data_IF_451061376084
#
_entry.id   IF_451061376084
#
_cell.length_a   1.000
_cell.length_b   1.000
_cell.length_c   1.000
_cell.angle_alpha   90.00
_cell.angle_beta   90.00
_cell.angle_gamma   90.00
#
_symmetry.space_group_name_H-M   'P 1'
#
loop_
_entity.id
_entity.type
_entity.pdbx_description
1 polymer ?
#
# COMPACT_ATOMS: atom_id res chain seq x y z
N UNK A 1 -0.52 -26.59 19.62
CA UNK A 1 -0.10 -25.04 20.32
C UNK A 1 -1.54 -24.62 20.27
N UNK A 2 -1.79 -23.72 21.18
CA UNK A 2 -3.54 -23.31 20.78
C UNK A 2 -3.74 -21.86 20.22
N UNK A 3 -3.53 -21.92 19.11
CA UNK A 3 -3.93 -19.60 19.01
C UNK A 3 -4.16 -19.30 19.45
N UNK A 4 -4.15 -18.21 20.05
CA UNK A 4 -5.44 -17.58 20.79
C UNK A 4 -6.33 -16.99 19.56
N UNK A 5 -7.65 -16.96 19.43
CA UNK A 5 -8.32 -16.72 17.98
C UNK A 5 -8.67 -14.81 18.99
N UNK A 6 -8.15 -14.83 19.68
CA UNK A 6 -8.42 -13.01 20.27
C UNK A 6 -7.73 -12.14 19.60
N UNK A 7 -8.30 -11.03 18.90
CA UNK A 7 -7.10 -9.95 18.66
C UNK A 7 -6.35 -9.57 19.81
N UNK A 8 -5.49 -9.16 18.96
CA UNK A 8 -4.18 -8.68 20.31
C UNK A 8 -3.45 -6.99 19.50
N UNK A 9 -3.22 -6.53 20.63
CA UNK A 9 -2.62 -5.32 20.53
C UNK A 9 -0.81 -5.63 21.49
N UNK A 10 0.44 -5.33 20.49
CA UNK A 10 1.51 -5.72 20.55
C UNK A 10 1.88 -4.18 21.03
N UNK A 11 2.96 -4.58 21.97
CA UNK A 11 4.18 -3.73 22.59
C UNK A 11 4.66 -3.75 21.84
N UNK A 12 6.02 -2.26 21.87
CA UNK A 12 7.12 -2.29 21.33
C UNK A 12 8.29 -3.36 20.99
N UNK A 13 8.23 -3.94 22.14
CA UNK A 13 9.07 -5.04 21.82
C UNK A 13 8.52 -5.92 21.23
N UNK A 14 7.27 -6.70 21.39
CA UNK A 14 6.45 -7.82 20.91
C UNK A 14 6.82 -7.34 19.39
N UNK A 15 6.65 -6.17 18.79
CA UNK A 15 6.77 -5.58 17.08
C UNK A 15 7.59 -5.91 16.81
N UNK A 16 9.02 -5.18 17.51
CA UNK A 16 10.45 -5.24 17.36
C UNK A 16 11.00 -6.48 17.08
N UNK A 17 10.80 -7.37 18.27
CA UNK A 17 10.90 -8.98 17.96
C UNK A 17 10.34 -9.81 16.77
N UNK A 18 8.99 -9.43 16.80
CA UNK A 18 8.49 -10.04 15.41
C UNK A 18 9.18 -9.80 14.11
N UNK A 19 9.31 -8.80 14.06
CA UNK A 19 9.71 -8.46 12.74
C UNK A 19 11.16 -8.22 12.22
N UNK A 20 11.91 -8.68 13.62
CA UNK A 20 13.47 -9.15 12.95
C UNK A 20 13.54 -10.38 13.24
N UNK A 21 12.33 -11.26 13.40
CA UNK A 21 12.46 -13.17 12.94
C UNK A 21 13.10 -12.97 11.87
N UNK A 22 13.59 -14.21 11.80
CA UNK A 22 14.16 -14.25 10.67
C UNK A 22 13.26 -15.16 9.35
N UNK A 23 12.61 -15.42 9.64
CA UNK A 23 11.20 -16.27 8.35
C UNK A 23 10.37 -14.79 8.99
N UNK A 24 9.97 -14.04 9.27
CA UNK A 24 9.39 -12.76 9.26
C UNK A 24 9.49 -11.69 8.27
N UNK A 25 11.31 -11.67 8.62
CA UNK A 25 11.87 -10.88 7.32
C UNK A 25 12.02 -11.46 5.79
N UNK A 26 12.41 -13.03 6.01
CA UNK A 26 12.16 -13.39 4.39
C UNK A 26 10.89 -12.81 4.02
N UNK A 27 9.37 -13.51 4.76
CA UNK A 27 8.14 -13.12 4.51
C UNK A 27 8.13 -11.99 4.24
N UNK A 28 8.42 -10.81 4.39
CA UNK A 28 8.49 -9.40 4.57
C UNK A 28 9.03 -9.20 3.15
N UNK A 29 10.33 -9.71 3.01
CA UNK A 29 11.15 -8.81 1.49
C UNK A 29 10.20 -10.00 0.55
N UNK A 30 9.83 -11.42 0.28
CA UNK A 30 9.13 -12.12 -0.23
C UNK A 30 7.40 -10.88 -0.53
N UNK A 31 7.18 -10.78 0.34
CA UNK A 31 6.11 -9.68 -0.18
C UNK A 31 5.97 -8.54 -1.11
N UNK A 32 6.85 -7.85 -0.34
CA UNK A 32 7.71 -6.82 -1.24
C UNK A 32 7.96 -6.97 -2.19
N UNK A 33 8.59 -8.33 -2.65
CA UNK A 33 9.37 -8.63 -4.09
C UNK A 33 8.18 -9.12 -4.91
N UNK A 34 6.97 -9.42 -4.47
CA UNK A 34 5.54 -10.01 -4.84
C UNK A 34 4.67 -8.50 -5.02
N UNK A 35 4.58 -7.44 -4.40
CA UNK A 35 4.24 -6.09 -4.31
C UNK A 35 4.76 -5.57 -5.82
N UNK A 36 6.12 -5.41 -5.77
CA UNK A 36 6.95 -4.94 -7.16
C UNK A 36 6.53 -5.72 -8.43
N UNK A 37 6.48 -7.07 -8.40
CA UNK A 37 5.95 -7.88 -9.76
C UNK A 37 4.41 -7.10 -9.89
N UNK A 38 3.65 -7.13 -8.83
CA UNK A 38 2.05 -6.94 -9.19
C UNK A 38 1.97 -5.70 -9.96
N UNK A 39 2.76 -4.30 -9.07
CA UNK A 39 2.95 -3.03 -9.73
C UNK A 39 3.35 -3.55 -11.33
N UNK A 40 4.14 -3.92 -11.78
CA UNK A 40 4.42 -4.15 -13.10
C UNK A 40 3.75 -4.91 -13.90
N UNK A 41 3.18 -5.70 -13.27
CA UNK A 41 1.86 -6.76 -14.21
C UNK A 41 0.49 -5.96 -14.62
N UNK A 42 0.28 -4.93 -13.50
CA UNK A 42 -0.17 -3.99 -14.05
C UNK A 42 -0.72 -3.05 -15.16
N UNK A 43 0.91 -3.05 -15.13
CA UNK A 43 1.39 -2.10 -15.99
C UNK A 43 1.59 -2.84 -17.50
N UNK A 44 1.71 -4.17 -17.81
CA UNK A 44 1.97 -5.25 -18.66
C UNK A 44 0.14 -5.03 -19.02
N UNK A 45 -0.45 -5.13 -18.06
CA UNK A 45 -2.63 -5.56 -18.68
C UNK A 45 -2.70 -4.02 -18.89
N UNK A 46 -2.15 -2.77 -18.57
CA UNK A 46 -2.44 -1.52 -19.30
C UNK A 46 -1.88 -1.61 -20.99
N UNK A 47 -0.99 -2.58 -20.99
CA UNK A 47 -0.78 -3.00 -22.53
C UNK A 47 -1.53 -3.34 -23.46
N UNK A 48 -1.75 -4.68 -22.20
CA UNK A 48 -2.83 -5.65 -22.99
C UNK A 48 -4.18 -5.57 -23.28
N UNK A 49 -4.77 -4.28 -22.58
CA UNK A 49 -5.81 -3.59 -22.80
C UNK A 49 -5.73 -2.40 -24.08
N UNK A 50 -4.89 -2.02 -23.91
CA UNK A 50 -4.60 -1.29 -25.05
C UNK A 50 -4.96 -1.78 -26.75
N UNK A 51 -4.69 -3.34 -26.89
CA UNK A 51 -4.86 -3.72 -28.13
C UNK A 51 -6.42 -4.14 -28.25
N UNK A 52 -6.99 -4.23 -27.13
CA UNK A 52 -8.70 -4.10 -27.31
C UNK A 52 -9.13 -3.28 -27.29
N UNK A 53 -9.01 -2.13 -26.38
CA UNK A 53 -9.68 -0.86 -26.66
C UNK A 53 -9.39 -0.07 -28.02
N UNK A 54 -8.60 -0.41 -28.81
CA UNK A 54 -7.90 -0.06 -30.17
C UNK A 54 -8.90 -0.82 -30.99
N UNK A 55 -8.75 -2.14 -30.56
CA UNK A 55 -10.13 -2.81 -31.69
C UNK A 55 -11.62 -2.30 -31.48
N UNK A 56 -11.74 -1.51 -30.43
CA UNK A 56 -13.14 -1.37 -30.33
C UNK A 56 -13.53 0.01 -31.26
N UNK A 57 -12.34 0.90 -30.52
CA UNK A 57 -12.33 2.56 -31.63
C UNK A 57 -12.40 2.10 -32.88
N UNK A 58 -12.00 0.68 -33.67
CA UNK A 58 -12.18 0.54 -35.00
C UNK A 58 -13.12 0.35 -35.27
N UNK A 59 -14.22 -0.04 -34.55
CA UNK A 59 -15.92 -0.48 -34.60
C UNK A 59 -16.56 1.05 -34.64
N UNK A 60 -16.12 2.40 -34.20
CA UNK A 60 -16.75 3.01 -34.29
C UNK A 60 -17.62 3.36 -33.72
N UNK A 61 -18.18 2.26 -32.53
CA UNK A 61 -19.36 2.55 -31.54
C UNK A 61 -19.51 3.55 -30.43
N UNK A 62 -18.71 3.86 -30.64
CA UNK A 62 -18.02 5.28 -29.33
C UNK A 62 -17.01 6.36 -29.24
N UNK A 63 -16.89 7.51 -29.09
CA UNK A 63 -16.01 8.33 -28.94
C UNK A 63 -14.65 7.58 -28.55
N UNK A 64 -13.50 7.64 -29.66
CA UNK A 64 -12.41 7.13 -29.23
C UNK A 64 -11.77 6.95 -28.04
N UNK A 65 -11.59 6.08 -27.65
CA UNK A 65 -11.00 5.72 -26.30
C UNK A 65 -9.51 5.93 -25.88
N UNK A 66 -9.14 5.28 -26.41
CA UNK A 66 -7.32 5.28 -26.89
C UNK A 66 -6.37 6.21 -26.28
N UNK A 67 -6.93 7.46 -27.06
CA UNK A 67 -6.04 8.88 -26.09
C UNK A 67 -6.36 8.85 -24.45
N UNK A 68 -7.73 8.70 -23.87
CA UNK A 68 -7.71 8.38 -22.33
C UNK A 68 -6.93 7.50 -21.86
N UNK A 69 -7.31 6.21 -22.23
CA UNK A 69 -6.47 4.93 -21.79
C UNK A 69 -4.76 5.43 -21.88
N UNK A 70 -4.16 6.02 -23.10
CA UNK A 70 -2.77 6.36 -22.85
C UNK A 70 -2.43 7.11 -21.82
N UNK A 71 -3.25 7.76 -21.54
CA UNK A 71 -3.19 8.95 -20.53
C UNK A 71 -3.23 8.18 -18.95
N UNK A 72 -4.03 7.52 -19.31
CA UNK A 72 -4.38 6.45 -17.42
C UNK A 72 -2.68 6.08 -17.48
N UNK A 73 -2.54 4.65 -18.61
CA UNK A 73 -1.26 4.65 -18.64
C UNK A 73 0.01 5.15 -18.47
N UNK A 74 0.24 6.14 -18.52
CA UNK A 74 1.12 6.80 -18.50
C UNK A 74 1.30 7.56 -16.72
N UNK A 75 0.25 8.32 -16.69
CA UNK A 75 -0.32 8.57 -14.88
C UNK A 75 0.17 7.32 -13.97
N UNK A 76 -0.02 6.21 -14.46
CA UNK A 76 0.53 5.39 -13.55
C UNK A 76 1.94 5.15 -13.79
N UNK A 77 2.43 4.74 -15.03
CA UNK A 77 3.80 5.04 -15.28
C UNK A 77 4.48 5.78 -14.47
N UNK A 78 4.19 7.04 -14.06
CA UNK A 78 4.84 8.20 -13.22
C UNK A 78 4.53 7.68 -11.58
N UNK A 79 3.43 7.13 -11.22
CA UNK A 79 2.97 7.25 -10.34
C UNK A 79 3.83 5.92 -9.64
N UNK A 80 4.43 4.77 -10.76
CA UNK A 80 5.66 3.57 -10.15
C UNK A 80 6.94 4.37 -10.16
N UNK A 81 7.45 5.36 -10.76
CA UNK A 81 8.59 5.93 -10.72
C UNK A 81 8.09 6.75 -8.90
N UNK A 82 7.28 7.62 -8.70
CA UNK A 82 7.13 7.99 -7.27
C UNK A 82 7.46 7.18 -6.35
N UNK A 83 6.44 5.93 -6.65
CA UNK A 83 6.66 4.73 -5.63
C UNK A 83 7.97 4.11 -5.29
N UNK A 84 8.41 4.06 -6.26
CA UNK A 84 9.96 4.29 -6.43
C UNK A 84 11.08 4.60 -5.35
N UNK A 85 10.99 5.80 -6.32
CA UNK A 85 11.35 7.11 -5.37
C UNK A 85 11.37 7.38 -3.81
N UNK A 86 10.07 7.14 -3.72
CA UNK A 86 9.43 7.43 -1.93
C UNK A 86 9.85 5.79 -1.23
N UNK A 87 10.08 4.84 -1.75
CA UNK A 87 10.30 3.79 -0.84
C UNK A 87 12.11 3.88 -0.57
N UNK A 88 12.85 4.63 -1.69
CA UNK A 88 14.14 4.88 -0.80
C UNK A 88 14.84 5.28 -0.79
N UNK A 89 13.76 6.96 -0.55
CA UNK A 89 13.68 8.33 0.49
C UNK A 89 13.43 7.52 2.09
N UNK A 90 12.60 6.46 2.14
CA UNK A 90 11.94 5.96 3.63
C UNK A 90 13.06 4.97 3.89
N UNK A 91 13.40 4.11 3.00
CA UNK A 91 14.65 3.34 3.40
C UNK A 91 16.04 4.21 3.43
N UNK A 92 16.04 4.99 3.06
CA UNK A 92 17.31 5.74 3.35
C UNK A 92 17.34 6.58 5.02
N UNK A 93 15.80 7.14 5.31
CA UNK A 93 16.03 7.42 6.99
C UNK A 93 15.95 6.75 7.86
N UNK A 94 15.19 5.42 7.47
CA UNK A 94 14.96 4.25 8.30
C UNK A 94 16.48 3.45 8.68
N UNK A 95 17.32 3.62 7.65
CA UNK A 95 19.02 3.17 7.92
C UNK A 95 19.79 4.40 8.84
N UNK A 96 19.48 5.64 8.66
CA UNK A 96 20.13 6.56 9.43
C UNK A 96 19.51 6.69 10.71
N UNK A 97 18.33 6.39 10.89
CA UNK A 97 17.42 6.17 12.15
C UNK A 97 18.10 5.32 13.07
N UNK A 98 18.59 3.89 12.40
CA UNK A 98 18.87 3.06 13.03
C UNK A 98 20.32 3.00 13.66
N UNK A 99 21.36 3.63 12.51
CA UNK A 99 22.81 3.61 12.43
C UNK A 99 23.22 5.03 13.27
N UNK A 100 22.83 5.61 13.34
CA UNK A 100 23.06 7.02 14.05
C UNK A 100 22.42 7.65 15.30
N UNK A 101 20.64 7.62 14.58
CA UNK A 101 19.97 8.12 15.68
C UNK A 101 19.86 7.35 17.02
N UNK A 102 19.46 5.79 16.80
CA UNK A 102 19.36 5.31 18.54
C UNK A 102 20.52 4.87 18.86
N UNK A 103 21.97 4.73 18.18
CA UNK A 103 22.94 4.65 18.86
C UNK A 103 23.50 5.60 19.54
N UNK A 104 22.86 7.35 19.22
CA UNK A 104 23.14 8.42 19.55
C UNK A 104 22.88 8.48 20.86
N UNK A 105 21.08 8.31 20.87
CA UNK A 105 20.44 8.41 21.73
C UNK A 105 20.29 7.22 23.13
N UNK A 106 20.91 5.93 22.54
CA UNK A 106 21.17 5.03 23.67
C UNK A 106 22.74 5.23 24.61
N UNK A 107 23.66 6.25 23.86
CA UNK A 107 25.13 6.48 24.46
C UNK A 107 24.34 7.98 24.79
N UNK A 108 23.47 8.81 24.95
CA UNK A 108 23.28 9.96 25.40
C UNK A 108 23.90 10.95 25.06
N UNK A 109 24.66 10.92 23.23
CA UNK A 109 25.31 11.88 22.96
C UNK A 109 24.56 13.26 23.27
N UNK A 110 25.97 14.31 23.47
CA UNK A 110 25.48 15.25 23.75
C UNK A 110 25.06 16.38 22.36
N UNK A 111 25.68 15.54 20.64
CA UNK A 111 25.09 16.57 19.76
C UNK A 111 23.96 16.06 19.24
N UNK A 112 23.57 14.65 19.68
CA UNK A 112 22.18 13.98 19.59
C UNK A 112 21.02 14.96 18.95
N UNK A 113 20.95 16.10 19.80
CA UNK A 113 19.69 17.33 19.85
C UNK A 113 19.86 17.48 18.40
N UNK A 114 20.92 18.36 17.79
CA UNK A 114 21.61 18.83 16.74
C UNK A 114 21.41 18.36 15.50
N UNK A 115 22.03 16.54 15.87
CA UNK A 115 21.53 16.09 15.06
C UNK A 115 19.85 15.58 14.09
N UNK A 116 19.04 14.95 15.49
CA UNK A 116 17.85 14.81 15.49
C UNK A 116 16.99 16.19 15.05
N UNK A 117 17.20 17.35 15.23
CA UNK A 117 16.62 18.13 14.71
C UNK A 117 16.73 17.92 12.84
N UNK A 118 17.75 18.50 12.56
CA UNK A 118 18.52 18.59 11.13
C UNK A 118 17.63 17.53 10.33
N UNK A 119 17.65 15.97 11.48
CA UNK A 119 17.21 14.64 10.68
C UNK A 119 15.79 14.75 10.47
N UNK A 120 15.19 15.44 11.62
CA UNK A 120 13.31 15.95 11.98
C UNK A 120 13.16 16.85 10.86
N UNK A 121 13.87 17.65 10.40
CA UNK A 121 13.91 18.83 9.32
C UNK A 121 13.37 17.93 8.01
N UNK A 122 15.12 17.39 7.65
CA UNK A 122 14.75 16.77 6.09
C UNK A 122 13.56 15.86 6.15
N UNK A 123 13.25 14.69 7.09
CA UNK A 123 12.13 13.77 7.31
C UNK A 123 11.18 14.69 7.02
N UNK A 124 10.55 15.83 7.45
CA UNK A 124 9.15 16.91 6.80
C UNK A 124 9.08 16.98 5.75
N UNK A 125 10.17 17.17 4.96
CA UNK A 125 9.94 17.16 3.32
C UNK A 125 9.84 15.89 2.73
N UNK A 126 10.49 14.57 3.25
CA UNK A 126 9.56 13.40 2.71
C UNK A 126 8.42 13.14 3.29
N UNK A 127 8.23 13.34 4.35
CA UNK A 127 6.39 13.24 4.34
C UNK A 127 5.42 14.40 3.67
N UNK A 128 6.19 15.64 3.02
CA UNK A 128 5.21 16.02 2.30
C UNK A 128 4.96 15.33 0.76
N UNK A 129 6.34 15.15 0.21
CA UNK A 129 6.46 13.92 -1.05
C UNK A 129 5.23 12.30 -0.68
N UNK A 130 5.29 11.92 0.64
CA UNK A 130 4.65 10.73 0.60
C UNK A 130 2.95 11.42 0.17
N UNK A 131 2.83 12.41 0.70
CA UNK A 131 1.09 12.90 0.80
C UNK A 131 1.23 13.17 -0.58
N UNK A 132 1.78 13.92 -1.40
CA UNK A 132 1.72 14.23 -2.70
C UNK A 132 1.68 13.04 -3.42
N UNK A 133 2.69 11.62 -3.13
CA UNK A 133 1.80 11.14 -3.93
C UNK A 133 0.49 9.93 -3.43
N UNK A 134 0.03 9.77 -1.87
CA UNK A 134 -1.25 9.56 -1.96
C UNK A 134 -2.01 10.23 -2.36
N UNK A 135 -2.06 11.68 -2.80
CA UNK A 135 -3.18 12.22 -3.03
C UNK A 135 -3.08 12.03 -5.10
N UNK A 136 -1.96 11.83 -5.55
CA UNK A 136 -1.79 11.18 -7.02
C UNK A 136 -2.39 9.78 -7.18
N UNK A 137 -1.91 8.90 -6.47
CA UNK A 137 -2.93 7.79 -6.46
C UNK A 137 -4.40 8.12 -6.17
N UNK A 138 -4.87 8.65 -5.80
CA UNK A 138 -6.49 9.03 -5.27
C UNK A 138 -6.47 9.48 -6.50
N UNK A 139 -6.00 10.08 -7.23
CA UNK A 139 -6.33 10.85 -8.83
C UNK A 139 -6.36 10.07 -9.61
N UNK A 140 -5.49 9.07 -9.33
CA UNK A 140 -5.33 7.93 -10.86
C UNK A 140 -6.37 6.73 -10.65
N UNK A 141 -6.71 6.38 -9.54
CA UNK A 141 -8.15 5.63 -9.02
C UNK A 141 -9.26 6.28 -9.18
N UNK A 142 -9.48 7.22 -8.68
CA UNK A 142 -10.50 7.80 -9.30
C UNK A 142 -11.41 7.83 -10.61
N UNK A 143 -9.99 8.90 -11.59
CA UNK A 143 -10.18 8.50 -13.10
C UNK A 143 -10.40 7.57 -13.64
N UNK A 144 -9.47 6.18 -13.29
CA UNK A 144 -9.19 4.75 -13.81
C UNK A 144 -11.24 4.14 -13.26
N UNK A 145 -11.75 4.40 -11.95
CA UNK A 145 -12.91 4.25 -11.86
C UNK A 145 -14.08 4.34 -12.87
N UNK A 146 -13.91 5.70 -12.81
CA UNK A 146 -14.58 6.42 -13.50
C UNK A 146 -14.49 6.49 -15.30
N UNK A 147 -13.42 6.12 -15.56
CA UNK A 147 -12.89 5.42 -17.12
C UNK A 147 -14.07 3.90 -17.05
N UNK A 148 -13.76 3.04 -15.73
CA UNK A 148 -14.52 1.42 -15.81
C UNK A 148 -15.87 1.77 -16.19
N UNK A 149 -16.37 2.71 -15.00
CA UNK A 149 -18.08 3.44 -14.91
C UNK A 149 -18.69 3.44 -16.28
N UNK A 150 -17.91 4.33 -17.19
CA UNK A 150 -18.14 4.58 -18.08
C UNK A 150 -18.47 3.69 -19.34
N UNK A 151 -17.22 2.97 -19.34
CA UNK A 151 -17.07 1.61 -19.99
C UNK A 151 -17.85 0.61 -19.81
N UNK A 152 -18.32 0.35 -18.34
CA UNK A 152 -19.53 -0.84 -18.05
C UNK A 152 -20.62 -0.39 -18.61
N UNK A 153 -21.38 0.98 -18.74
CA UNK A 153 -22.34 1.97 -18.95
C UNK A 153 -22.24 1.16 -20.59
N UNK A 154 -21.73 1.88 -21.36
CA UNK A 154 -21.65 1.67 -22.65
C UNK A 154 -21.69 -0.31 -23.08
N UNK A 155 -20.75 -1.28 -22.19
CA UNK A 155 -20.44 -2.29 -22.96
C UNK A 155 -22.26 -2.68 -22.47
N UNK A 156 -23.06 -2.26 -21.54
CA UNK A 156 -24.18 -2.66 -20.92
C UNK A 156 -25.19 -2.41 -22.07
N UNK A 157 -24.96 -0.88 -22.94
CA UNK A 157 -26.00 -0.89 -23.63
C UNK A 157 -25.70 -1.99 -25.03
N UNK A 158 -24.72 -2.33 -25.31
CA UNK A 158 -24.15 -3.41 -26.57
C UNK A 158 -24.68 -4.65 -26.16
N UNK A 159 -24.87 -5.43 -24.98
CA UNK A 159 -25.04 -6.64 -24.47
C UNK A 159 -26.28 -7.23 -23.72
N UNK A 160 -26.91 -7.55 -24.15
CA UNK A 160 -28.52 -8.08 -23.36
C UNK A 160 -28.01 -8.73 -21.97
N UNK A 161 -26.81 -9.42 -21.97
CA UNK A 161 -27.19 -10.13 -21.32
C UNK A 161 -25.72 -9.88 -20.40
N UNK A 162 -26.05 -10.25 -18.21
CA UNK A 162 -25.04 -9.32 -17.50
C UNK A 162 -24.92 -8.58 -17.36
N UNK A 163 -25.69 -7.60 -17.83
CA UNK A 163 -26.55 -6.06 -17.83
C UNK A 163 -26.60 -5.71 -16.14
N UNK A 164 -26.83 -6.33 -15.55
CA UNK A 164 -27.01 -6.41 -14.15
C UNK A 164 -25.83 -6.82 -13.07
N UNK A 165 -25.48 -7.77 -13.36
CA UNK A 165 -23.79 -8.06 -12.91
C UNK A 165 -23.04 -7.27 -13.63
N UNK A 166 -22.61 -6.53 -14.53
CA UNK A 166 -22.04 -5.31 -14.76
C UNK A 166 -22.29 -4.25 -13.88
N UNK A 167 -23.49 -3.61 -14.05
CA UNK A 167 -24.32 -2.56 -13.01
C UNK A 167 -23.53 -2.73 -11.47
N UNK A 168 -23.80 -3.84 -11.15
CA UNK A 168 -23.20 -4.35 -9.80
C UNK A 168 -22.29 -4.12 -9.84
N UNK A 169 -21.41 -4.84 -10.07
CA UNK A 169 -19.88 -4.68 -10.31
C UNK A 169 -18.88 -3.53 -10.68
N UNK A 170 -19.96 -2.67 -11.69
CA UNK A 170 -19.14 -1.20 -11.57
C UNK A 170 -19.35 -0.68 -9.85
N UNK A 171 -20.59 -0.53 -9.28
CA UNK A 171 -21.09 0.05 -8.36
C UNK A 171 -20.22 -0.55 -7.36
N UNK A 172 -20.11 -1.81 -7.06
CA UNK A 172 -19.18 -2.27 -6.18
C UNK A 172 -17.85 -1.94 -6.18
N UNK A 173 -17.00 -1.73 -7.35
CA UNK A 173 -15.82 -1.16 -7.35
C UNK A 173 -15.73 0.22 -7.19
N UNK A 174 -16.78 1.03 -7.81
CA UNK A 174 -16.23 2.51 -7.20
C UNK A 174 -16.43 2.96 -5.63
N UNK A 175 -17.54 1.90 -4.97
CA UNK A 175 -17.24 2.12 -3.79
C UNK A 175 -16.36 1.59 -2.73
N UNK A 176 -15.44 0.42 -3.64
CA UNK A 176 -14.03 0.26 -2.97
C UNK A 176 -13.03 1.31 -3.31
N UNK A 177 -12.96 2.12 -4.33
CA UNK A 177 -12.43 2.80 -4.14
C UNK A 177 -12.79 4.19 -3.69
N UNK A 178 -13.77 4.40 -2.75
CA UNK A 178 -14.30 5.27 -2.03
C UNK A 178 -13.66 5.16 -0.83
N UNK A 179 -13.98 3.43 -0.56
CA UNK A 179 -13.37 2.89 0.93
C UNK A 179 -11.91 3.43 0.82
N UNK A 180 -11.24 2.77 -0.32
CA UNK A 180 -10.06 3.20 -0.05
C UNK A 180 -9.25 4.76 -0.02
N UNK A 181 -10.12 5.78 -0.24
CA UNK A 181 -9.43 7.50 -0.63
C UNK A 181 -10.06 7.41 1.66
N UNK A 182 -11.14 7.04 1.84
CA UNK A 182 -11.14 7.16 3.26
C UNK A 182 -10.24 6.25 4.06
N UNK A 183 -9.80 5.36 3.62
CA UNK A 183 -8.70 4.54 4.44
C UNK A 183 -6.89 5.37 4.11
N UNK A 184 -7.22 5.88 3.01
CA UNK A 184 -5.64 6.55 2.91
C UNK A 184 -6.22 7.62 4.06
N UNK A 185 -6.57 8.65 3.75
CA UNK A 185 -6.90 9.89 4.62
C UNK A 185 -7.20 9.73 6.11
N UNK A 186 -7.47 8.25 6.41
CA UNK A 186 -7.52 8.31 7.82
C UNK A 186 -6.52 7.92 8.05
N UNK A 187 -4.97 6.89 7.64
CA UNK A 187 -3.98 6.68 7.78
C UNK A 187 -3.11 7.89 7.82
N UNK A 188 -3.55 8.69 7.20
CA UNK A 188 -3.05 10.09 6.96
C UNK A 188 -3.09 10.96 8.28
N UNK A 189 -3.59 10.56 8.64
CA UNK A 189 -4.44 11.83 10.25
C UNK A 189 -3.60 10.91 11.36
N UNK A 190 -2.86 10.10 11.35
CA UNK A 190 -2.41 9.73 12.29
C UNK A 190 -1.05 9.87 13.18
N UNK A 191 -1.21 10.83 13.80
CA UNK A 191 0.22 11.03 14.97
C UNK A 191 0.77 10.62 15.64
N UNK A 192 0.30 9.89 16.20
CA UNK A 192 1.17 8.51 17.20
C UNK A 192 0.50 7.25 17.24
N UNK A 193 0.64 6.56 16.02
CA UNK A 193 -0.07 5.38 15.40
C UNK A 193 0.70 4.03 16.90
N UNK A 194 0.26 3.04 17.35
CA UNK A 194 0.63 2.11 18.20
C UNK A 194 1.54 1.40 16.99
N UNK A 195 2.48 0.72 17.19
CA UNK A 195 3.42 -0.81 16.21
C UNK A 195 2.41 -1.50 15.78
N UNK A 196 1.41 -1.76 16.41
CA UNK A 196 0.35 -2.70 15.93
C UNK A 196 0.11 -2.69 14.82
N UNK A 197 -0.60 -1.22 14.61
CA UNK A 197 -0.87 -0.66 13.08
C UNK A 197 0.60 -1.24 11.83
N UNK A 198 1.63 -0.62 12.24
CA UNK A 198 2.85 -0.35 11.35
C UNK A 198 3.25 -2.06 11.07
N UNK A 199 2.64 -2.97 12.39
CA UNK A 199 3.52 -4.46 12.29
C UNK A 199 1.68 -5.26 10.79
N UNK A 200 0.47 -4.75 11.26
CA UNK A 200 -0.64 -4.75 10.81
C UNK A 200 -0.39 -4.35 9.22
N UNK A 201 -0.16 -2.93 9.04
CA UNK A 201 0.18 -2.40 7.47
C UNK A 201 1.63 -3.50 6.73
N UNK A 202 2.37 -3.84 7.24
CA UNK A 202 3.36 -4.63 6.69
C UNK A 202 2.41 -6.26 6.30
N UNK A 203 1.61 -6.33 7.16
CA UNK A 203 1.14 -7.63 6.92
C UNK A 203 0.48 -7.51 5.70
N UNK A 204 -0.75 -6.53 5.61
CA UNK A 204 -1.49 -6.42 4.54
C UNK A 204 -0.83 -6.33 3.11
N UNK A 205 0.61 -6.03 2.96
CA UNK A 205 1.69 -6.26 1.98
C UNK A 205 1.12 -7.99 1.34
N UNK A 206 1.81 -8.33 2.20
CA UNK A 206 1.82 -10.09 2.46
C UNK A 206 0.41 -10.31 1.49
N UNK A 207 -0.76 -9.94 2.34
CA UNK A 207 -2.24 -10.74 2.15
C UNK A 207 -2.62 -10.24 1.09
N UNK A 208 -2.36 -9.05 0.13
CA UNK A 208 -2.84 -8.46 -1.28
C UNK A 208 -2.09 -9.27 -2.20
N UNK A 209 -0.88 -9.59 -1.91
CA UNK A 209 -0.45 -10.63 -2.72
C UNK A 209 -0.54 -11.57 -3.18
N UNK A 210 -2.32 -12.26 -2.63
CA UNK A 210 -2.72 -13.81 -2.78
C UNK A 210 -1.77 -14.85 -2.12
N UNK A 211 -0.75 -14.54 -1.48
CA UNK A 211 -0.09 -15.74 -0.40
C UNK A 211 0.29 -15.50 0.55
N UNK A 212 -1.12 -16.18 1.86
CA UNK A 212 -0.78 -16.79 3.25
C UNK A 212 0.55 -17.36 2.84
N UNK A 213 1.91 -16.41 3.91
CA UNK A 213 2.73 -16.94 4.25
C UNK A 213 2.79 -18.12 5.35
N UNK A 214 2.73 -19.51 5.01
CA UNK A 214 2.74 -20.86 5.64
C UNK A 214 3.69 -20.76 6.81
N UNK A 215 4.39 -20.29 6.82
CA UNK A 215 5.78 -19.97 7.74
C UNK A 215 6.32 -19.49 9.15
N UNK A 216 5.52 -18.07 9.07
CA UNK A 216 5.38 -16.93 10.33
C UNK A 216 4.69 -17.57 11.10
N UNK A 217 5.06 -16.83 12.51
CA UNK A 217 4.21 -16.99 13.53
C UNK A 217 2.69 -15.86 13.66
N UNK A 218 3.80 -14.40 12.73
CA UNK A 218 2.86 -13.23 12.75
C UNK A 218 1.84 -13.44 11.68
N UNK A 219 1.83 -14.04 10.59
CA UNK A 219 0.66 -14.21 9.82
C UNK A 219 -0.44 -14.66 10.06
N UNK A 220 -0.36 -15.99 11.34
CA UNK A 220 -1.80 -16.45 12.17
C UNK A 220 -2.06 -14.86 13.19
N UNK A 221 -1.64 -14.13 13.52
CA UNK A 221 -2.19 -13.39 14.94
C UNK A 221 -2.99 -12.34 13.82
N UNK A 222 -4.39 -12.47 14.37
CA UNK A 222 -5.11 -11.19 14.16
C UNK A 222 -4.92 -10.12 15.10
N UNK A 223 -4.41 -9.38 14.74
CA UNK A 223 -3.92 -7.82 15.07
C UNK A 223 -5.09 -6.83 15.37
N UNK A 224 -5.40 -6.58 16.79
CA UNK A 224 -6.16 -5.85 17.21
C UNK A 224 -6.19 -4.26 16.66
N UNK A 225 -6.85 -3.40 15.64
CA UNK A 225 -6.56 -2.47 15.19
C UNK A 225 -7.75 -1.40 15.88
N UNK A 226 -7.34 -0.66 16.81
CA UNK A 226 -8.38 0.14 17.62
C UNK A 226 -8.93 1.56 16.62
N UNK A 227 -10.31 2.01 16.80
CA UNK A 227 -10.35 3.38 16.58
C UNK A 227 -11.10 3.56 14.68
N UNK A 228 -10.98 4.42 14.36
CA UNK A 228 -11.66 4.96 13.25
C UNK A 228 -10.95 3.66 11.55
N UNK A 229 -9.60 3.89 12.19
CA UNK A 229 -8.52 3.21 11.01
C UNK A 229 -9.21 1.54 11.05
N UNK A 230 -8.87 0.85 11.98
CA UNK A 230 -9.13 -0.05 11.95
C UNK A 230 -10.73 -0.76 11.22
N UNK A 231 -11.70 0.10 11.42
CA UNK A 231 -12.97 -0.14 11.03
C UNK A 231 -12.77 0.20 9.19
N UNK A 232 -12.41 1.02 8.93
CA UNK A 232 -12.00 1.17 7.54
C UNK A 232 -10.93 0.17 6.31
N UNK A 233 -10.31 -0.71 7.25
CA UNK A 233 -9.40 -1.61 7.28
C UNK A 233 -10.29 -2.88 6.91
N UNK A 234 -11.16 -2.94 8.12
CA UNK A 234 -12.38 -4.21 8.03
C UNK A 234 -13.61 -3.91 7.05
N UNK A 235 -13.88 -2.67 6.68
CA UNK A 235 -14.89 -1.80 5.63
C UNK A 235 -14.05 -2.23 4.14
N UNK A 236 -13.03 -2.17 3.99
CA UNK A 236 -11.61 -2.14 2.69
C UNK A 236 -12.23 -3.92 2.49
N UNK A 237 -11.95 -4.69 3.23
CA UNK A 237 -11.47 -6.03 2.99
C UNK A 237 -12.81 -6.51 3.15
N UNK A 238 -14.24 -6.20 3.81
CA UNK A 238 -15.18 -6.76 3.53
C UNK A 238 -15.46 -6.29 1.88
N UNK A 239 -14.77 -5.20 1.86
CA UNK A 239 -15.83 -4.51 0.25
C UNK A 239 -14.83 -5.57 -0.87
N UNK A 240 -13.66 -5.66 -0.42
CA UNK A 240 -12.85 -6.29 -1.40
C UNK A 240 -13.45 -7.77 -1.62
N UNK A 241 -13.84 -8.26 -0.81
CA UNK A 241 -14.82 -10.09 -1.06
C UNK A 241 -16.00 -9.50 -1.51
N UNK A 242 -16.76 -8.54 -1.43
CA UNK A 242 -17.97 -8.33 -2.43
C UNK A 242 -17.80 -8.35 -3.51
N UNK A 243 -16.58 -7.33 -3.95
CA UNK A 243 -15.97 -6.99 -5.42
C UNK A 243 -15.60 -8.31 -6.00
N UNK A 244 -15.01 -9.12 -5.44
CA UNK A 244 -14.46 -10.34 -6.17
C UNK A 244 -15.49 -11.01 -5.99
N UNK A 245 -16.42 -11.29 -5.48
CA UNK A 245 -17.66 -11.91 -5.91
C UNK A 245 -18.16 -11.84 -7.22
N UNK A 246 -18.75 -10.32 -7.13
CA UNK A 246 -19.41 -9.84 -8.17
C UNK A 246 -18.51 -10.08 -9.36
N UNK A 247 -17.30 -9.95 -9.61
CA UNK A 247 -16.68 -10.26 -10.62
C UNK A 247 -16.48 -11.86 -10.75
N UNK A 248 -16.87 -12.61 -10.35
CA UNK A 248 -16.80 -13.96 -10.36
C UNK A 248 -18.10 -13.95 -11.17
N UNK A 249 -19.13 -13.87 -10.84
CA UNK A 249 -20.25 -13.56 -10.99
C UNK A 249 -20.72 -12.69 -12.84
N UNK A 250 -20.09 -11.97 -12.63
CA UNK A 250 -19.78 -11.50 -14.36
C UNK A 250 -19.06 -12.46 -15.24
N UNK A 251 -18.05 -12.73 -14.57
CA UNK A 251 -17.35 -13.91 -15.66
C UNK A 251 -17.86 -15.05 -16.01
N UNK A 252 -18.62 -15.48 -14.80
CA UNK A 252 -19.55 -16.39 -15.83
C UNK A 252 -20.86 -16.19 -16.25
N UNK A 253 -21.23 -14.57 -16.24
CA UNK A 253 -22.50 -14.29 -17.31
C UNK A 253 -21.48 -14.52 -18.67
N UNK A 254 -20.78 -13.77 -18.92
CA UNK A 254 -19.84 -14.21 -19.91
C UNK A 254 -18.90 -14.76 -20.45
N UNK A 255 -19.49 -15.44 -21.46
CA UNK A 255 -18.61 -16.47 -22.12
C UNK A 255 -17.48 -15.80 -22.87
N UNK A 256 -16.52 -16.59 -23.63
CA UNK A 256 -15.72 -16.62 -23.81
C UNK A 256 -15.82 -15.64 -25.49
N UNK A 257 -16.40 -15.29 -26.38
CA UNK A 257 -16.65 -15.19 -27.28
C UNK A 257 -17.49 -13.80 -27.87
N UNK A 258 -17.50 -12.51 -26.76
CA UNK A 258 -17.89 -11.23 -26.66
C UNK A 258 -16.52 -10.18 -26.35
N UNK A 259 -15.90 -9.78 -27.29
CA UNK A 259 -14.88 -8.82 -27.02
C UNK A 259 -15.38 -7.82 -25.96
N UNK A 260 -16.65 -6.69 -26.19
CA UNK A 260 -16.96 -5.81 -25.40
C UNK A 260 -17.21 -6.62 -23.99
N UNK A 261 -17.86 -7.54 -23.56
CA UNK A 261 -17.25 -8.15 -22.03
C UNK A 261 -16.03 -8.62 -21.97
N UNK A 262 -14.88 -9.31 -22.85
CA UNK A 262 -13.77 -9.43 -22.79
C UNK A 262 -13.27 -8.17 -21.96
N UNK A 263 -13.21 -7.22 -23.04
CA UNK A 263 -12.51 -6.29 -22.37
C UNK A 263 -13.08 -5.49 -20.83
N UNK A 264 -14.45 -5.50 -20.89
CA UNK A 264 -14.99 -4.62 -19.81
C UNK A 264 -14.50 -5.51 -18.32
N UNK A 265 -14.48 -7.27 -18.59
CA UNK A 265 -14.01 -8.02 -17.33
C UNK A 265 -12.01 -7.90 -17.11
N UNK A 266 -11.50 -7.27 -18.19
CA UNK A 266 -10.29 -7.24 -18.20
C UNK A 266 -9.93 -5.55 -17.36
N UNK A 267 -10.36 -5.24 -17.90
CA UNK A 267 -10.54 -3.64 -17.85
C UNK A 267 -10.69 -3.63 -15.88
N UNK A 268 -11.84 -4.59 -15.91
CA UNK A 268 -12.39 -4.53 -14.08
C UNK A 268 -11.07 -5.05 -13.24
N UNK A 269 -10.91 -6.42 -13.86
CA UNK A 269 -9.73 -6.92 -13.15
C UNK A 269 -8.74 -6.24 -13.01
N UNK A 270 -8.11 -5.44 -14.00
CA UNK A 270 -7.03 -4.23 -13.83
C UNK A 270 -7.84 -3.36 -12.65
N UNK A 271 -8.71 -2.57 -12.28
CA UNK A 271 -9.40 -1.58 -11.75
C UNK A 271 -9.16 -2.44 -10.60
N UNK A 272 -9.46 -3.16 -9.84
CA UNK A 272 -9.67 -4.00 -8.89
C UNK A 272 -7.98 -4.18 -8.18
N UNK A 273 -7.35 -4.73 -8.63
CA UNK A 273 -5.98 -4.70 -8.86
C UNK A 273 -5.11 -3.76 -8.24
N UNK A 274 -5.56 -2.83 -9.15
CA UNK A 274 -4.83 -1.35 -8.31
C UNK A 274 -5.10 -0.80 -7.49
N UNK A 275 -6.41 -1.00 -7.35
CA UNK A 275 -7.67 -0.32 -6.27
C UNK A 275 -6.55 -0.86 -4.56
N UNK A 276 -6.36 -2.22 -4.86
CA UNK A 276 -5.97 -3.35 -3.89
C UNK A 276 -4.44 -3.13 -3.74
N UNK A 277 -3.91 -2.96 -4.71
CA UNK A 277 -2.24 -3.00 -4.95
C UNK A 277 -2.42 -1.26 -4.00
N UNK A 278 -2.45 -0.54 -4.64
CA UNK A 278 -1.84 0.68 -4.11
C UNK A 278 -2.46 1.23 -2.46
N UNK A 279 -3.55 0.78 -2.16
CA UNK A 279 -4.23 0.64 -0.85
C UNK A 279 -2.91 -0.23 -0.12
N UNK A 280 -2.26 -1.16 -0.66
CA UNK A 280 -1.18 -2.09 0.58
C UNK A 280 -0.02 -1.21 0.39
N UNK A 281 0.32 -0.62 -0.55
CA UNK A 281 1.87 -0.23 -0.86
C UNK A 281 1.88 1.00 0.18
N UNK A 282 0.48 2.23 -0.15
CA UNK A 282 0.44 3.20 0.02
C UNK A 282 0.35 2.98 2.50
N UNK A 283 -0.86 1.88 2.46
CA UNK A 283 -0.69 2.15 3.95
C UNK A 283 0.04 2.10 4.56
N UNK A 284 1.28 0.66 3.37
CA UNK A 284 2.57 1.07 4.64
C UNK A 284 3.61 2.06 4.62
N UNK A 285 3.44 3.10 3.43
CA UNK A 285 4.21 4.06 3.53
C UNK A 285 3.74 4.73 4.85
N UNK A 286 2.52 5.26 4.89
CA UNK A 286 1.88 6.32 5.79
C UNK A 286 2.18 5.41 6.79
N UNK A 287 2.23 3.91 7.31
CA UNK A 287 1.90 3.81 8.40
C UNK A 287 3.70 3.30 9.00
N UNK A 288 4.83 3.04 8.34
CA UNK A 288 5.69 3.17 8.32
C UNK A 288 6.07 4.74 8.65
N UNK A 289 5.84 6.03 8.04
CA UNK A 289 6.16 7.18 8.29
C UNK A 289 5.53 7.90 9.79
N UNK A 290 4.53 7.44 10.03
CA UNK A 290 3.55 7.79 11.23
C UNK A 290 4.10 7.36 12.36
N UNK A 291 4.41 6.19 12.75
CA UNK A 291 5.88 5.05 13.47
C UNK A 291 6.67 6.26 13.50
N UNK A 292 7.73 6.37 12.24
CA UNK A 292 9.20 7.16 12.25
C UNK A 292 8.73 8.53 13.22
N UNK A 293 7.56 9.03 12.63
CA UNK A 293 7.57 10.60 13.18
C UNK A 293 7.09 10.82 15.14
N UNK A 294 6.85 9.85 15.28
CA UNK A 294 6.48 9.80 16.93
C UNK A 294 7.07 9.53 17.62
N UNK A 295 8.28 8.30 16.92
CA UNK A 295 9.80 7.67 17.47
C UNK A 295 10.33 9.13 17.82
N UNK A 296 10.69 9.58 16.45
CA UNK A 296 11.41 10.74 16.59
C UNK A 296 11.02 12.04 17.54
N UNK A 297 10.20 12.27 17.35
CA UNK A 297 9.40 13.21 18.54
C UNK A 297 9.27 12.83 19.69
N UNK A 298 9.02 11.85 20.60
CA UNK A 298 9.00 11.11 21.70
C UNK A 298 10.55 11.17 22.00
N UNK A 299 11.50 10.89 21.07
CA UNK A 299 13.36 11.21 21.40
C UNK A 299 13.48 12.45 21.73
N UNK A 300 13.02 13.75 20.58
CA UNK A 300 12.91 14.80 20.90
C UNK A 300 12.55 15.19 22.28
N UNK A 301 11.46 14.96 22.65
CA UNK A 301 10.65 15.79 23.63
C UNK A 301 11.71 15.38 24.97
N UNK A 302 11.89 13.40 25.00
CA UNK A 302 12.72 12.92 25.87
C UNK A 302 14.00 14.08 26.37
N UNK A 303 14.82 14.06 25.46
CA UNK A 303 15.93 14.73 25.20
C UNK A 303 15.66 16.75 25.92
N UNK A 304 14.37 17.32 25.45
CA UNK A 304 14.50 18.44 26.15
C UNK A 304 13.63 18.42 26.95
N UNK A 305 13.42 17.35 28.28
CA UNK A 305 12.96 17.42 29.50
C UNK A 305 13.14 16.28 30.05
N UNK A 306 14.38 15.77 30.34
CA UNK A 306 14.31 14.33 30.47
C UNK A 306 13.88 13.36 32.35
N UNK A 307 13.93 14.77 32.55
CA UNK A 307 13.35 14.73 34.31
C UNK A 307 11.67 14.55 34.29
N UNK A 308 11.11 15.18 33.14
CA UNK A 308 9.57 14.88 34.06
C UNK A 308 9.16 13.76 32.05
N UNK A 309 10.10 13.87 30.99
CA UNK A 309 9.68 12.48 29.90
C UNK A 309 10.16 11.11 30.09
N UNK A 310 9.56 10.31 29.81
CA UNK A 310 10.12 8.88 30.16
C UNK A 310 10.70 8.70 29.19
N UNK A 311 11.75 7.92 29.26
CA UNK A 311 12.62 7.17 27.92
C UNK A 311 11.55 6.23 27.09
N UNK A 312 11.51 6.74 25.53
CA UNK A 312 10.58 6.31 24.99
C UNK A 312 11.58 4.38 24.27
N UNK A 313 10.21 4.17 24.23
CA UNK A 313 10.27 2.80 24.08
C UNK A 313 11.24 2.19 23.26
N UNK A 314 11.06 2.85 21.48
CA UNK A 314 12.09 2.92 20.86
C UNK A 314 13.78 3.06 21.65
N UNK A 315 13.77 3.93 22.39
CA UNK A 315 15.11 4.03 22.97
C UNK A 315 15.38 2.83 23.92
N UNK A 316 14.63 2.30 24.52
CA UNK A 316 14.57 1.41 25.59
C UNK A 316 14.93 0.09 25.03
N UNK A 317 14.01 -0.41 24.35
CA UNK A 317 13.93 -1.83 23.34
C UNK A 317 15.51 -1.98 22.58
N UNK A 318 15.82 -0.76 21.91
CA UNK A 318 17.58 -0.14 21.25
C UNK A 318 18.02 -0.83 21.89
N UNK A 319 18.33 -0.30 23.20
CA UNK A 319 19.22 -0.48 24.02
C UNK A 319 19.54 -1.96 24.98
N UNK A 320 18.23 -2.47 25.31
CA UNK A 320 18.00 -3.52 25.55
C UNK A 320 18.52 -4.83 24.78
N UNK A 321 18.53 -4.50 23.62
CA UNK A 321 18.72 -5.60 22.59
C UNK A 321 19.51 -5.56 21.32
N UNK A 322 19.60 -4.25 21.09
CA UNK A 322 20.33 -3.92 19.89
C UNK A 322 19.30 -4.14 18.11
N UNK A 323 18.14 -4.02 18.20
CA UNK A 323 16.77 -4.59 17.71
C UNK A 323 15.84 -3.19 17.49
N UNK A 324 15.74 -3.23 16.45
CA UNK A 324 14.88 -1.99 15.84
C UNK A 324 14.09 -2.65 14.51
N UNK A 325 12.65 -2.57 14.70
CA UNK A 325 11.96 -3.18 13.39
C UNK A 325 11.76 -2.20 11.88
N UNK A 326 12.19 -1.46 12.39
CA UNK A 326 13.63 -0.54 11.02
C UNK A 326 14.22 -0.95 9.96
N UNK A 327 15.15 -1.84 10.61
CA UNK A 327 15.87 -2.16 10.22
C UNK A 327 15.33 -3.46 8.92
N UNK A 328 14.34 -3.84 9.63
CA UNK A 328 13.75 -4.77 8.70
C UNK A 328 13.18 -4.12 7.57
N UNK A 329 12.55 -3.18 7.90
CA UNK A 329 11.79 -2.22 6.59
C UNK A 329 12.19 -1.77 5.98
N UNK A 330 13.47 -1.47 6.41
CA UNK A 330 14.21 -0.82 5.04
C UNK A 330 14.88 -1.65 4.43
N UNK A 331 15.66 -3.24 4.67
CA UNK A 331 15.75 -3.93 3.62
C UNK A 331 14.41 -4.24 3.10
N UNK A 332 13.14 -4.56 3.57
CA UNK A 332 12.17 -4.50 2.49
C UNK A 332 11.61 -3.72 1.36
N UNK A 333 12.17 -2.11 1.89
CA UNK A 333 12.15 -1.36 1.36
C UNK A 333 12.93 -1.48 0.04
N UNK A 334 14.21 -2.03 0.23
CA UNK A 334 14.96 -1.75 -0.68
C UNK A 334 14.95 -3.11 -1.75
N UNK A 335 14.19 -3.86 -1.57
CA UNK A 335 13.59 -4.90 -2.24
C UNK A 335 12.39 -4.34 -3.64
N UNK A 336 11.47 -2.92 -3.18
CA UNK A 336 10.59 -2.49 -3.45
C UNK A 336 11.44 -1.71 -4.53
N UNK A 337 12.56 -0.92 -3.66
CA UNK A 337 13.44 -0.02 -4.92
C UNK A 337 13.75 -0.94 -6.22
N UNK A 338 14.46 -2.02 -5.93
CA UNK A 338 15.04 -2.45 -6.81
C UNK A 338 14.29 -3.46 -8.14
N UNK A 339 12.97 -4.20 -7.48
CA UNK A 339 11.64 -4.54 -8.28
C UNK A 339 11.28 -3.67 -8.84
N UNK A 340 10.93 -2.26 -8.67
CA UNK A 340 9.83 -1.39 -8.95
C UNK A 340 10.46 -0.81 -10.10
N UNK A 341 10.59 -1.88 -11.45
CA UNK A 341 11.56 -0.60 -12.45
C UNK A 341 10.65 -0.43 -14.09
N UNK A 342 10.34 0.87 -13.88
CA UNK A 342 8.57 1.08 -15.48
C UNK A 342 9.72 1.43 -16.46
N UNK A 343 11.25 1.52 -16.66
CA UNK A 343 12.02 2.18 -17.38
C UNK A 343 12.01 0.78 -18.98
N UNK A 344 11.05 -0.41 -18.60
CA UNK A 344 10.90 -0.95 -19.75
C UNK A 344 9.79 -1.02 -20.48
N UNK A 345 8.77 -0.06 -19.63
CA UNK A 345 8.08 0.74 -20.68
C UNK A 345 7.97 2.33 -21.39
N UNK A 346 8.87 2.95 -20.78
CA UNK A 346 9.21 3.90 -21.43
C UNK A 346 10.20 3.93 -23.11
N UNK A 347 10.55 2.90 -23.54
CA UNK A 347 10.77 2.69 -24.77
C UNK A 347 10.00 2.52 -25.93
N UNK A 348 9.30 3.35 -25.84
CA UNK A 348 8.17 3.74 -27.22
C UNK A 348 9.03 5.02 -28.26
#
# INVERSE_FOLDING_TARGET
MSYSTKPKVLSYSEAARGLVDRDVQRDVEDSCRTFARTLLDILDKFESISKMVHSIDMLGLTVPLRPRWDSLRRDFSELLWQFRATAGNISGRLKMFCNTILPMAAARDRELMQVLHSFMTISADHANHIRSLVEHAMRLSAVLASFHTEFAKFTSLQTKMGQKELRELSGKIHELDGIMRDLSASNGRLSNPDPTHLVHAVMRIGSSCGRRSTRSKLSHQKLALAGPVGAAYDSFDQKRNEVAHALYSTQLCFGKGDKLSTAQVSLSTLTIEEITTLESGLSLFLGIWARFLADSTDIYHWLKNPTKNRVPATVVDYTETGISFYSTLSMALDVCVTGIDPSRFTKT
#
